data_IF_239869203228
#
_entry.id   IF_239869203228
#
_cell.length_a   1.000
_cell.length_b   1.000
_cell.length_c   1.000
_cell.angle_alpha   90.00
_cell.angle_beta   90.00
_cell.angle_gamma   90.00
#
_symmetry.space_group_name_H-M   'P 1'
#
loop_
_entity.id
_entity.type
_entity.pdbx_description
1 polymer ?
#
# COMPACT_ATOMS: atom_id res chain seq x y z
N UNK A 1 -25.53 -3.35 19.85
CA UNK A 1 -25.95 -2.91 17.98
C UNK A 1 -25.41 -3.60 17.08
N UNK A 2 -26.23 -4.64 16.78
CA UNK A 2 -25.74 -6.06 15.66
C UNK A 2 -25.65 -4.85 14.44
N UNK A 3 -24.87 -4.09 13.93
CA UNK A 3 -25.04 -3.32 12.17
C UNK A 3 -25.31 -4.92 11.29
N UNK A 4 -26.77 -4.72 11.39
CA UNK A 4 -27.00 -5.62 10.10
C UNK A 4 -26.55 -5.53 8.48
N UNK A 5 -25.30 -6.14 8.58
CA UNK A 5 -25.08 -5.65 7.11
C UNK A 5 -25.97 -6.08 5.90
N UNK A 6 -26.60 -6.77 6.16
CA UNK A 6 -27.67 -7.04 5.42
C UNK A 6 -28.36 -5.90 4.52
N UNK A 7 -28.84 -4.89 5.63
CA UNK A 7 -29.24 -3.78 4.97
C UNK A 7 -28.73 -3.11 4.04
N UNK A 8 -27.49 -3.15 4.45
CA UNK A 8 -26.34 -2.18 4.09
C UNK A 8 -25.98 -2.81 2.46
N UNK A 9 -26.50 -4.05 2.70
CA UNK A 9 -25.90 -4.59 1.17
C UNK A 9 -26.90 -4.62 0.31
N UNK A 10 -28.06 -4.28 1.33
CA UNK A 10 -29.85 -4.09 -0.22
C UNK A 10 -29.85 -2.37 -0.40
N UNK A 11 -28.55 -1.79 -0.10
CA UNK A 11 -28.05 -0.71 -0.74
C UNK A 11 -27.32 0.11 -1.17
N UNK A 12 -26.69 -0.12 -2.30
CA UNK A 12 -25.59 -0.21 -2.87
C UNK A 12 -25.22 1.67 -2.89
N UNK A 13 -26.25 2.03 -3.06
CA UNK A 13 -26.14 3.71 -2.62
C UNK A 13 -25.10 4.41 -1.67
N UNK A 14 -25.98 3.41 -0.36
CA UNK A 14 -25.58 3.50 0.71
C UNK A 14 -23.80 2.80 1.20
N UNK A 15 -23.45 1.95 0.52
CA UNK A 15 -21.99 1.60 0.36
C UNK A 15 -21.44 2.16 -0.51
N UNK A 16 -22.12 2.91 -1.43
CA UNK A 16 -20.98 3.81 -2.17
C UNK A 16 -20.68 4.97 -1.06
N UNK A 17 -21.88 5.40 -0.87
CA UNK A 17 -21.62 6.76 0.11
C UNK A 17 -20.68 6.67 1.12
N UNK A 18 -20.50 5.29 1.93
CA UNK A 18 -19.83 4.76 2.78
C UNK A 18 -18.22 4.93 2.36
N UNK A 19 -18.00 4.65 1.04
CA UNK A 19 -16.51 4.71 0.77
C UNK A 19 -16.54 5.79 0.73
N UNK A 20 -17.28 7.09 0.58
CA UNK A 20 -16.57 8.36 0.22
C UNK A 20 -16.34 8.74 1.44
N UNK A 21 -16.50 8.05 2.22
CA UNK A 21 -16.46 8.81 3.72
C UNK A 21 -15.62 7.92 4.85
N UNK A 22 -15.22 6.83 4.17
CA UNK A 22 -14.27 5.92 4.85
C UNK A 22 -12.87 6.56 5.46
N UNK A 23 -12.38 7.38 4.16
CA UNK A 23 -11.24 7.83 4.83
C UNK A 23 -10.76 8.88 5.06
N UNK A 24 -11.97 9.56 5.71
CA UNK A 24 -12.24 10.96 6.27
C UNK A 24 -11.91 10.47 7.75
N UNK A 25 -10.97 11.78 7.78
CA UNK A 25 -10.70 11.77 9.48
C UNK A 25 -11.09 13.26 9.76
N UNK A 26 -11.78 12.50 10.77
CA UNK A 26 -11.78 14.11 12.00
C UNK A 26 -10.70 14.48 12.53
N UNK A 27 -10.21 16.37 12.79
CA UNK A 27 -9.25 16.68 13.21
C UNK A 27 -9.60 17.11 14.66
N UNK A 28 -8.63 17.34 15.74
CA UNK A 28 -8.69 17.35 17.10
C UNK A 28 -9.34 18.28 17.30
N UNK A 29 -10.37 19.23 16.18
CA UNK A 29 -11.07 20.26 16.34
C UNK A 29 -12.29 19.86 16.04
N UNK A 30 -12.34 18.15 15.17
CA UNK A 30 -13.79 18.11 15.01
C UNK A 30 -14.19 18.42 13.49
N UNK A 31 -13.12 18.85 12.41
CA UNK A 31 -12.88 19.19 11.56
C UNK A 31 -12.66 17.95 10.48
N UNK A 32 -13.81 17.94 9.25
CA UNK A 32 -13.33 16.85 8.40
C UNK A 32 -12.30 17.25 7.55
N UNK A 33 -11.86 16.53 7.12
CA UNK A 33 -10.62 16.81 6.47
C UNK A 33 -10.84 16.05 4.89
N UNK A 34 -11.65 16.28 3.88
CA UNK A 34 -11.45 15.61 2.62
C UNK A 34 -10.15 14.96 2.48
N UNK A 35 -10.93 13.63 2.43
CA UNK A 35 -9.53 12.57 1.80
C UNK A 35 -8.52 12.85 0.52
N UNK A 36 -8.01 12.97 -0.02
CA UNK A 36 -7.33 12.95 -1.20
C UNK A 36 -7.36 11.02 -1.62
N UNK A 37 -7.74 10.30 -0.81
CA UNK A 37 -7.62 8.63 -0.49
C UNK A 37 -8.77 8.06 -1.69
N UNK A 38 -9.56 9.36 -2.20
CA UNK A 38 -10.42 9.59 -3.29
C UNK A 38 -9.74 8.93 -4.61
N UNK A 39 -9.08 9.27 -4.88
CA UNK A 39 -7.97 9.73 -5.63
C UNK A 39 -7.39 8.06 -5.92
N UNK A 40 -7.32 7.94 -4.85
CA UNK A 40 -6.56 6.21 -4.87
C UNK A 40 -7.51 4.88 -5.51
N UNK A 41 -8.65 5.90 -5.14
CA UNK A 41 -9.88 4.57 -5.59
C UNK A 41 -9.84 4.12 -6.99
N UNK A 42 -9.89 5.22 -7.29
CA UNK A 42 -10.22 5.68 -9.11
C UNK A 42 -8.57 4.78 -9.65
N UNK A 43 -7.57 5.61 -9.38
CA UNK A 43 -6.77 5.10 -9.56
C UNK A 43 -6.52 3.33 -9.60
N UNK A 44 -6.43 3.10 -8.65
CA UNK A 44 -6.74 1.37 -8.38
C UNK A 44 -7.76 0.52 -8.92
N UNK A 45 -8.52 0.99 -9.40
CA UNK A 45 -9.25 0.47 -10.22
C UNK A 45 -9.24 0.79 -11.66
N UNK A 46 -8.52 1.81 -11.93
CA UNK A 46 -7.95 2.04 -12.85
C UNK A 46 -6.71 0.95 -13.30
N UNK A 47 -5.94 0.69 -12.48
CA UNK A 47 -4.69 -0.72 -12.78
C UNK A 47 -5.81 -1.66 -12.86
N UNK A 48 -6.70 -2.11 -12.07
CA UNK A 48 -6.76 -3.50 -12.35
C UNK A 48 -8.04 -3.63 -13.58
N UNK A 49 -8.34 -2.73 -14.18
CA UNK A 49 -9.50 -2.89 -15.37
C UNK A 49 -8.43 -2.72 -16.76
N UNK A 50 -7.60 -2.12 -16.61
CA UNK A 50 -7.18 -1.26 -17.82
C UNK A 50 -5.18 -2.11 -17.83
N UNK A 51 -5.02 -1.73 -16.73
CA UNK A 51 -3.62 -1.99 -16.73
C UNK A 51 -3.12 -2.88 -16.45
N UNK A 52 -3.65 -3.86 -15.44
CA UNK A 52 -2.76 -5.07 -15.13
C UNK A 52 -3.09 -5.88 -16.43
N UNK A 53 -4.27 -6.13 -16.94
CA UNK A 53 -4.03 -7.24 -18.50
C UNK A 53 -3.18 -6.66 -19.53
N UNK A 54 -3.26 -5.47 -19.35
CA UNK A 54 -1.66 -5.71 -20.31
C UNK A 54 0.03 -5.86 -19.77
N UNK A 55 -0.15 -6.27 -18.88
CA UNK A 55 1.29 -5.82 -18.37
C UNK A 55 1.42 -7.04 -17.79
N UNK A 56 0.29 -7.78 -17.44
CA UNK A 56 0.58 -9.23 -17.08
C UNK A 56 0.38 -10.69 -17.83
N UNK A 57 1.30 -11.43 -18.06
CA UNK A 57 1.76 -12.43 -19.12
C UNK A 57 0.98 -13.82 -18.90
N UNK A 58 -0.08 -13.54 -17.95
CA UNK A 58 -0.27 -14.46 -17.20
C UNK A 58 -2.01 -14.73 -17.56
N UNK A 59 -2.96 -15.67 -17.49
CA UNK A 59 -3.98 -15.24 -17.58
C UNK A 59 -4.21 -15.41 -15.61
N UNK A 60 -3.53 -15.87 -14.89
CA UNK A 60 -3.46 -16.42 -13.65
C UNK A 60 -3.40 -15.10 -12.79
N UNK A 61 -4.41 -14.58 -12.26
CA UNK A 61 -4.21 -13.21 -11.36
C UNK A 61 -5.12 -13.46 -10.20
N UNK A 62 -3.93 -12.81 -8.87
CA UNK A 62 -5.00 -12.80 -7.60
C UNK A 62 -5.38 -11.47 -7.09
N UNK A 63 -6.17 -11.01 -6.37
CA UNK A 63 -6.09 -9.51 -5.71
C UNK A 63 -6.78 -9.54 -4.55
N UNK A 64 -6.17 -8.55 -3.79
CA UNK A 64 -7.11 -8.20 -2.61
C UNK A 64 -6.31 -9.11 -1.66
N UNK A 65 -5.17 -8.94 -1.42
CA UNK A 65 -4.10 -9.64 -0.74
C UNK A 65 -3.79 -8.57 0.41
N UNK A 66 -3.81 -8.99 1.55
CA UNK A 66 -3.03 -8.00 2.89
C UNK A 66 -2.01 -8.33 3.71
N UNK A 67 -1.08 -7.84 3.48
CA UNK A 67 0.27 -8.55 4.42
C UNK A 67 0.37 -7.85 5.58
N UNK A 68 0.14 -8.38 7.09
CA UNK A 68 0.43 -7.36 8.23
C UNK A 68 1.27 -8.43 9.04
N UNK A 69 1.62 -7.72 10.14
CA UNK A 69 2.59 -8.58 11.41
C UNK A 69 1.87 -8.38 11.95
N UNK A 70 1.35 -9.72 12.89
CA UNK A 70 0.67 -10.15 14.11
C UNK A 70 1.05 -9.49 15.23
N UNK A 71 0.15 -8.58 15.77
CA UNK A 71 0.71 -7.74 17.04
C UNK A 71 1.80 -7.03 16.93
N UNK A 72 1.98 -6.22 15.64
CA UNK A 72 2.94 -5.60 15.48
C UNK A 72 4.40 -6.29 15.25
N UNK A 73 4.10 -7.62 15.43
CA UNK A 73 5.20 -8.29 15.68
C UNK A 73 6.20 -8.35 13.85
N UNK A 74 7.17 -7.83 13.25
CA UNK A 74 7.70 -7.97 12.18
C UNK A 74 8.09 -9.16 11.71
N UNK A 75 8.50 -9.89 12.84
CA UNK A 75 8.63 -11.22 12.50
C UNK A 75 7.94 -12.14 12.63
N UNK A 76 6.45 -11.63 12.71
CA UNK A 76 5.52 -12.94 12.32
C UNK A 76 4.73 -12.17 11.44
N UNK A 77 4.96 -12.45 9.94
CA UNK A 77 4.40 -12.14 9.01
C UNK A 77 2.93 -13.02 8.70
N UNK A 78 1.92 -12.21 8.43
CA UNK A 78 0.25 -12.88 7.59
C UNK A 78 0.25 -12.45 6.60
N UNK A 79 -0.69 -13.18 5.79
CA UNK A 79 -1.67 -13.38 5.10
C UNK A 79 -3.05 -12.91 5.14
N UNK A 80 -3.95 -12.08 4.89
CA UNK A 80 -4.83 -12.17 4.95
C UNK A 80 -5.94 -11.60 3.35
N UNK A 81 -6.36 -12.88 2.92
CA UNK A 81 -7.71 -12.44 1.96
C UNK A 81 -9.19 -11.71 2.50
N UNK A 82 -9.47 -10.66 1.90
CA UNK A 82 -10.68 -10.91 1.89
C UNK A 82 -11.77 -11.09 0.67
N UNK A 83 -12.97 -11.81 1.24
CA UNK A 83 -13.62 -12.44 0.04
C UNK A 83 -14.93 -12.10 1.17
N UNK A 84 -15.72 -11.80 -0.57
CA UNK A 84 -17.26 -11.56 -0.13
C UNK A 84 -17.91 -12.27 0.28
N UNK A 85 -17.90 -13.62 -0.03
CA UNK A 85 -18.72 -14.95 0.44
C UNK A 85 -18.04 -15.79 0.13
N UNK A 86 -18.24 -16.91 1.49
CA UNK A 86 -17.52 -17.94 1.24
C UNK A 86 -17.82 -19.34 0.56
N UNK A 87 -19.37 -18.76 -0.10
CA UNK A 87 -19.41 -19.48 -1.31
C UNK A 87 -18.96 -19.21 -3.02
N UNK A 88 -18.46 -17.93 -2.53
CA UNK A 88 -17.15 -17.39 -3.71
C UNK A 88 -16.10 -18.35 -3.94
N UNK A 89 -16.02 -19.50 -4.08
CA UNK A 89 -15.25 -20.38 -4.48
C UNK A 89 -13.87 -19.99 -3.56
N UNK A 90 -13.80 -19.56 -2.23
CA UNK A 90 -13.04 -19.53 -1.35
C UNK A 90 -12.03 -20.58 -1.39
N UNK A 91 -12.61 -21.67 -2.68
CA UNK A 91 -11.75 -22.78 -3.01
C UNK A 91 -10.55 -22.26 -4.09
N UNK A 92 -10.18 -21.12 -3.42
CA UNK A 92 -8.23 -21.12 -4.01
C UNK A 92 -8.14 -20.96 -5.62
N UNK A 93 -9.03 -19.92 -6.27
CA UNK A 93 -8.26 -19.54 -7.79
C UNK A 93 -6.98 -19.73 -8.00
N UNK A 94 -6.55 -20.75 -8.22
CA UNK A 94 -5.43 -21.46 -9.03
C UNK A 94 -4.21 -20.78 -8.54
N UNK A 95 -4.72 -19.41 -8.88
CA UNK A 95 -3.75 -18.34 -8.57
C UNK A 95 -3.08 -18.59 -6.69
N UNK A 96 -4.22 -18.22 -6.07
CA UNK A 96 -4.04 -17.91 -4.83
C UNK A 96 -3.62 -19.51 -3.91
N UNK A 97 -4.09 -20.63 -4.64
CA UNK A 97 -3.68 -21.79 -4.12
C UNK A 97 -1.81 -21.68 -4.47
N UNK A 98 -1.64 -21.25 -5.54
CA UNK A 98 -0.03 -21.59 -5.76
C UNK A 98 0.64 -20.49 -4.96
N UNK A 99 0.03 -19.32 -5.08
CA UNK A 99 0.58 -18.69 -4.04
C UNK A 99 1.02 -19.03 -2.50
N UNK A 100 -0.17 -19.47 -2.15
CA UNK A 100 0.03 -19.97 -0.39
C UNK A 100 1.21 -21.17 -0.70
N UNK A 101 0.96 -22.15 -1.68
CA UNK A 101 2.39 -23.03 -1.90
C UNK A 101 3.47 -22.75 -1.79
N UNK A 102 3.38 -21.78 -2.22
CA UNK A 102 4.97 -21.09 -2.75
C UNK A 102 5.61 -20.76 -1.42
N UNK A 103 4.65 -20.00 -0.76
CA UNK A 103 5.17 -19.47 0.46
C UNK A 103 5.48 -20.13 1.50
N UNK A 104 4.63 -20.78 1.72
CA UNK A 104 4.61 -22.09 2.81
C UNK A 104 5.83 -22.99 2.79
N UNK A 105 6.31 -23.45 0.83
CA UNK A 105 7.51 -24.16 0.98
C UNK A 105 8.78 -23.07 1.52
N UNK A 106 8.04 -21.99 1.40
CA UNK A 106 9.70 -21.50 1.54
C UNK A 106 9.91 -21.01 3.14
N UNK A 107 8.34 -20.47 4.07
CA UNK A 107 8.42 -20.26 5.74
C UNK A 107 6.78 -21.09 6.12
N UNK A 108 7.04 -22.61 6.73
CA UNK A 108 5.93 -23.00 7.04
C UNK A 108 4.81 -22.00 7.69
N UNK A 109 5.66 -21.36 8.59
CA UNK A 109 5.26 -21.13 9.82
C UNK A 109 4.62 -19.69 9.58
N UNK A 110 4.47 -19.33 8.38
CA UNK A 110 3.68 -18.22 7.26
C UNK A 110 2.11 -18.02 7.90
N UNK A 111 1.09 -17.05 8.21
CA UNK A 111 -0.33 -17.92 8.68
C UNK A 111 -0.74 -16.90 7.29
N UNK A 112 -1.93 -17.62 6.79
CA UNK A 112 -3.03 -17.03 5.62
C UNK A 112 -4.35 -17.26 6.65
N UNK A 113 -5.11 -16.25 5.96
CA UNK A 113 -6.08 -16.20 6.51
C UNK A 113 -7.49 -15.38 5.49
N UNK A 114 -8.54 -15.93 5.32
CA UNK A 114 -9.27 -15.13 4.41
C UNK A 114 -10.78 -14.52 5.34
N UNK A 115 -10.80 -13.82 5.00
CA UNK A 115 -12.11 -13.02 6.01
C UNK A 115 -12.94 -12.53 4.76
N UNK A 116 -14.06 -12.96 5.17
CA UNK A 116 -15.55 -12.73 4.40
C UNK A 116 -16.55 -13.42 5.35
N UNK A 117 -17.70 -12.82 4.49
CA UNK A 117 -19.19 -12.87 5.29
C UNK A 117 -19.40 -14.00 5.13
N UNK A 118 -19.99 -14.53 6.77
CA UNK A 118 -20.71 -15.91 6.69
C UNK A 118 -22.25 -15.77 6.68
N UNK A 119 -23.22 -16.52 6.28
CA UNK A 119 -25.03 -16.67 5.92
C UNK A 119 -25.65 -15.82 6.30
N UNK A 120 -24.84 -15.03 7.37
CA UNK A 120 -25.83 -14.18 8.55
C UNK A 120 -24.99 -12.58 8.15
N UNK A 121 -24.11 -12.85 7.46
CA UNK A 121 -23.37 -11.68 7.06
C UNK A 121 -22.78 -10.98 8.13
N UNK A 122 -22.28 -11.50 9.09
CA UNK A 122 -21.37 -11.09 9.89
C UNK A 122 -19.62 -11.56 8.95
N UNK A 123 -18.64 -10.84 9.54
CA UNK A 123 -17.44 -10.97 9.13
C UNK A 123 -16.82 -12.29 9.92
N UNK A 124 -16.49 -13.13 9.06
CA UNK A 124 -15.70 -14.79 9.54
C UNK A 124 -14.34 -15.06 9.30
N UNK A 125 -13.50 -14.76 10.08
CA UNK A 125 -12.20 -14.71 9.72
C UNK A 125 -11.60 -16.57 9.41
N UNK A 126 -11.51 -16.74 9.20
CA UNK A 126 -10.73 -18.13 8.23
C UNK A 126 -9.30 -18.47 8.26
N UNK A 127 -8.38 -19.28 9.17
CA UNK A 127 -7.10 -19.42 9.04
C UNK A 127 -7.01 -20.84 7.82
N UNK A 128 -5.82 -20.75 7.24
CA UNK A 128 -5.81 -21.79 6.65
C UNK A 128 -4.59 -22.45 7.27
N UNK A 129 -4.72 -24.00 7.82
CA UNK A 129 -4.17 -25.00 8.65
C UNK A 129 -3.13 -26.33 7.19
N UNK A 130 -1.98 -26.37 7.78
CA UNK A 130 -1.97 -27.15 6.95
C UNK A 130 -1.95 -28.92 7.35
N UNK A 131 -2.96 -29.96 6.75
CA UNK A 131 -2.95 -31.25 7.35
C UNK A 131 -2.23 -32.32 6.44
N UNK A 132 -2.15 -33.71 7.36
CA UNK A 132 -1.09 -34.37 6.97
C UNK A 132 -2.05 -35.15 5.35
N UNK A 133 -3.24 -34.46 5.09
CA UNK A 133 -3.83 -35.16 3.95
C UNK A 133 -4.13 -33.97 3.07
N UNK A 134 -3.58 -32.80 3.25
CA UNK A 134 -4.21 -31.29 2.36
C UNK A 134 -3.75 -30.29 3.51
N UNK A 135 -4.79 -29.14 2.72
CA UNK A 135 -5.34 -27.82 3.18
C UNK A 135 -6.87 -28.07 3.67
N UNK A 136 -6.45 -27.31 5.13
CA UNK A 136 -8.14 -27.00 5.41
C UNK A 136 -8.35 -25.82 6.29
N UNK A 137 -9.12 -24.81 6.27
CA UNK A 137 -9.93 -23.43 6.73
C UNK A 137 -10.36 -23.88 7.98
N UNK A 138 -10.17 -22.97 9.57
CA UNK A 138 -10.77 -23.37 10.13
C UNK A 138 -10.97 -22.03 10.91
N UNK A 139 -12.50 -22.44 11.39
CA UNK A 139 -13.17 -20.62 11.65
C UNK A 139 -11.82 -20.53 12.90
N UNK A 140 -12.04 -18.92 13.07
CA UNK A 140 -11.03 -18.55 14.03
C UNK A 140 -12.46 -17.49 14.80
N UNK A 141 -12.49 -18.48 16.45
CA UNK A 141 -13.62 -17.68 17.18
C UNK A 141 -12.79 -16.80 18.37
N UNK A 142 -11.23 -16.20 17.58
CA UNK A 142 -10.76 -15.13 18.54
C UNK A 142 -9.60 -14.27 18.18
N UNK A 143 -9.68 -14.43 16.59
CA UNK A 143 -8.10 -13.37 16.28
C UNK A 143 -7.52 -12.46 17.12
N UNK A 144 -6.83 -12.56 18.14
CA UNK A 144 -6.05 -11.47 18.58
C UNK A 144 -5.70 -10.34 17.73
N UNK A 145 -5.79 -10.90 16.74
CA UNK A 145 -5.32 -9.43 15.92
C UNK A 145 -5.82 -8.46 15.01
N UNK A 146 -7.08 -9.28 14.78
CA UNK A 146 -8.34 -8.35 14.13
C UNK A 146 -9.24 -7.29 15.09
N UNK A 147 -9.08 -6.25 15.16
CA UNK A 147 -9.74 -5.18 16.03
C UNK A 147 -11.40 -5.54 15.51
N UNK A 148 -12.03 -6.45 15.65
CA UNK A 148 -13.46 -6.52 15.31
C UNK A 148 -14.43 -5.48 15.96
N UNK A 149 -14.64 -4.79 17.06
CA UNK A 149 -14.63 -3.98 17.62
C UNK A 149 -15.06 -2.62 17.00
N UNK A 150 -13.49 -2.48 16.60
CA UNK A 150 -12.88 -1.00 15.66
C UNK A 150 -13.56 -1.18 14.72
N UNK A 151 -13.28 -2.27 13.79
CA UNK A 151 -14.41 -2.32 12.28
C UNK A 151 -15.90 -1.91 12.84
N UNK A 152 -16.50 -2.41 13.65
CA UNK A 152 -17.95 -2.10 14.26
C UNK A 152 -18.05 -0.61 14.93
N UNK A 153 -16.95 0.23 15.31
CA UNK A 153 -16.97 0.83 15.69
C UNK A 153 -16.79 1.67 14.48
N UNK A 154 -16.10 1.55 13.55
CA UNK A 154 -15.87 2.53 12.36
C UNK A 154 -17.26 2.60 11.48
N UNK A 155 -17.84 1.07 11.02
CA UNK A 155 -19.25 1.23 10.62
C UNK A 155 -20.23 2.35 11.27
N UNK A 156 -20.40 2.31 12.36
CA UNK A 156 -21.06 3.13 13.15
C UNK A 156 -20.89 4.63 12.68
N UNK A 157 -19.51 4.71 13.04
CA UNK A 157 -18.91 6.20 12.73
C UNK A 157 -19.53 6.27 11.22
N UNK A 158 -19.02 5.96 10.24
CA UNK A 158 -19.59 5.99 8.76
C UNK A 158 -21.24 6.62 8.58
N UNK A 159 -21.62 5.17 9.37
CA UNK A 159 -23.16 5.79 9.15
C UNK A 159 -23.74 6.78 10.08
N UNK A 160 -22.86 7.15 10.81
CA UNK A 160 -23.38 8.68 11.04
C UNK A 160 -22.82 9.77 10.55
N UNK A 161 -22.17 9.54 10.31
CA UNK A 161 -21.46 10.38 9.03
C UNK A 161 -22.52 10.94 7.75
N UNK A 162 -22.90 9.93 7.20
CA UNK A 162 -23.44 10.02 6.15
C UNK A 162 -24.85 11.09 6.16
N UNK A 163 -25.32 11.24 7.35
CA UNK A 163 -26.19 11.95 7.57
C UNK A 163 -26.02 13.32 8.10
N UNK A 164 -25.10 13.55 7.94
CA UNK A 164 -24.69 15.31 8.46
C UNK A 164 -24.40 15.85 7.50
N UNK A 165 -25.47 17.49 7.70
CA UNK A 165 -25.65 18.24 6.82
C UNK A 165 -24.57 18.79 5.68
N UNK A 166 -22.98 18.68 6.80
CA UNK A 166 -21.81 19.14 5.91
C UNK A 166 -21.91 18.53 4.73
N UNK A 167 -21.90 17.17 4.60
CA UNK A 167 -22.05 16.12 3.68
C UNK A 167 -22.87 16.07 2.37
N UNK A 168 -24.50 16.98 3.11
CA UNK A 168 -25.48 16.72 1.86
C UNK A 168 -25.43 17.94 0.98
N UNK A 169 -24.38 18.95 1.04
CA UNK A 169 -24.19 20.09 0.06
C UNK A 169 -22.87 20.11 -0.36
N UNK A 170 -22.10 19.39 -0.42
CA UNK A 170 -20.85 18.92 -1.36
C UNK A 170 -20.83 17.94 -1.99
N UNK A 171 -21.91 17.13 -2.19
CA UNK A 171 -22.15 16.15 -3.29
C UNK A 171 -21.22 14.63 -3.10
N UNK A 172 -22.16 13.91 -2.15
CA UNK A 172 -22.33 12.72 -2.11
C UNK A 172 -21.72 11.57 -3.43
N UNK A 173 -20.20 12.01 -3.67
CA UNK A 173 -19.14 11.73 -4.99
C UNK A 173 -19.51 10.02 -5.33
N UNK A 174 -20.78 9.45 -5.13
CA UNK A 174 -20.82 8.14 -5.84
C UNK A 174 -20.35 8.17 -7.47
N UNK A 175 -19.00 7.81 -7.61
CA UNK A 175 -18.41 8.05 -9.19
C UNK A 175 -18.86 7.43 -10.05
N UNK A 176 -19.37 7.52 -11.10
CA UNK A 176 -20.43 6.62 -11.75
C UNK A 176 -19.80 5.51 -12.31
N UNK A 177 -18.42 5.21 -12.03
CA UNK A 177 -17.87 4.25 -12.06
C UNK A 177 -18.36 2.66 -10.84
N UNK A 178 -18.40 3.39 -9.79
CA UNK A 178 -18.69 2.68 -8.59
C UNK A 178 -20.32 1.64 -9.23
N UNK A 179 -21.17 3.15 -9.67
CA UNK A 179 -22.24 2.38 -9.56
C UNK A 179 -22.48 1.19 -10.65
N UNK A 180 -21.40 1.43 -11.49
CA UNK A 180 -21.26 0.27 -12.99
C UNK A 180 -21.27 -1.15 -11.95
N UNK A 181 -20.24 -1.18 -10.67
CA UNK A 181 -19.65 -1.88 -10.22
C UNK A 181 -20.58 -2.85 -9.37
N UNK A 182 -20.12 -4.43 -9.04
CA UNK A 182 -21.29 -5.49 -8.98
C UNK A 182 -21.03 -4.90 -7.41
N UNK A 183 -21.99 -4.55 -6.80
CA UNK A 183 -22.48 -4.12 -5.61
C UNK A 183 -21.59 -5.24 -4.13
N UNK A 184 -21.32 -6.22 -5.33
CA UNK A 184 -20.17 -7.31 -4.22
C UNK A 184 -19.33 -6.80 -4.69
N UNK A 185 -18.66 -6.08 -5.25
CA UNK A 185 -16.88 -5.35 -5.83
C UNK A 185 -17.07 -4.50 -4.36
N UNK A 186 -18.14 -3.58 -4.74
CA UNK A 186 -18.18 -2.15 -4.25
C UNK A 186 -17.73 -2.22 -2.21
N UNK A 187 -18.70 -3.70 -2.06
CA UNK A 187 -18.81 -3.86 -0.64
C UNK A 187 -17.18 -4.80 -0.22
N UNK A 188 -16.47 -5.22 -1.02
CA UNK A 188 -14.89 -6.05 -0.99
C UNK A 188 -14.20 -4.39 -0.45
N UNK A 189 -14.44 -3.59 -1.74
CA UNK A 189 -13.30 -2.46 -1.30
C UNK A 189 -14.01 -1.85 0.14
N UNK A 190 -15.13 -1.68 -0.05
CA UNK A 190 -15.06 -1.22 1.68
C UNK A 190 -14.91 -2.02 2.90
N UNK A 191 -14.63 -3.43 2.48
CA UNK A 191 -14.39 -3.82 3.68
C UNK A 191 -12.49 -4.09 4.19
N UNK A 192 -12.19 -3.89 2.99
CA UNK A 192 -10.44 -3.76 2.35
C UNK A 192 -10.33 -2.13 3.90
N UNK A 193 -11.00 -1.09 3.11
CA UNK A 193 -10.33 0.22 3.83
C UNK A 193 -10.93 0.08 4.88
N UNK A 194 -11.88 -0.86 5.64
CA UNK A 194 -11.93 -0.42 7.31
C UNK A 194 -11.02 -1.02 7.94
N UNK A 195 -10.55 -2.00 6.86
CA UNK A 195 -9.90 -3.46 7.32
C UNK A 195 -8.46 -2.78 7.91
N UNK A 196 -7.98 -1.43 6.62
CA UNK A 196 -6.50 -1.17 6.48
C UNK A 196 -6.39 0.01 7.71
N UNK A 197 -7.87 0.50 7.97
CA UNK A 197 -7.47 1.98 8.93
C UNK A 197 -7.73 1.53 10.17
N UNK A 198 -8.68 0.27 10.84
CA UNK A 198 -9.06 -0.04 11.76
C UNK A 198 -9.21 -1.30 12.25
N UNK A 199 -8.75 -1.66 11.11
CA UNK A 199 -8.50 -3.50 11.37
C UNK A 199 -7.77 -4.11 11.55
N UNK A 200 -6.65 -3.86 11.06
CA UNK A 200 -5.32 -4.36 10.88
C UNK A 200 -4.34 -3.39 11.19
N UNK A 201 -2.99 -3.38 12.43
CA UNK A 201 -1.99 -2.84 12.10
C UNK A 201 -1.20 -3.37 11.21
N UNK A 202 -0.31 -1.79 10.80
CA UNK A 202 1.07 -2.05 10.17
C UNK A 202 1.03 -3.08 9.04
N UNK A 203 -0.37 -2.89 8.08
CA UNK A 203 -0.55 -3.50 6.96
C UNK A 203 -0.53 -2.82 5.63
N UNK A 204 0.89 -4.06 5.21
CA UNK A 204 0.64 -3.10 3.68
C UNK A 204 0.25 -3.93 2.70
N UNK A 205 -0.15 -2.92 1.21
CA UNK A 205 -1.37 -3.77 -0.24
C UNK A 205 -0.74 -3.79 -0.99
N UNK A 206 -0.88 -5.26 -1.12
CA UNK A 206 -0.17 -5.84 -2.48
C UNK A 206 -1.74 -5.38 -3.43
N UNK A 207 -1.00 -4.55 -4.46
CA UNK A 207 -2.19 -4.79 -5.75
C UNK A 207 -2.61 -6.03 -6.67
N UNK A 208 -1.52 -6.13 -6.70
CA UNK A 208 -2.03 -8.42 -7.39
C UNK A 208 -0.39 -9.16 -7.09
N UNK A 209 -1.82 -10.16 -7.13
CA UNK A 209 -0.45 -11.30 -7.55
C UNK A 209 -0.37 -12.26 -8.89
N UNK A 210 0.69 -12.26 -9.43
CA UNK A 210 0.42 -13.22 -11.11
C UNK A 210 0.95 -14.75 -10.52
N UNK A 211 0.47 -15.59 -10.47
CA UNK A 211 1.24 -16.93 -11.00
C UNK A 211 1.74 -17.24 -12.72
N UNK A 212 2.74 -17.48 -12.74
CA UNK A 212 3.57 -17.98 -14.18
C UNK A 212 4.04 -19.45 -13.79
N UNK A 213 2.97 -19.75 -14.11
CA UNK A 213 3.88 -21.38 -14.18
C UNK A 213 4.89 -21.85 -15.30
N UNK A 214 5.18 -21.41 -16.01
CA UNK A 214 6.37 -21.27 -16.85
C UNK A 214 7.67 -20.10 -16.54
N UNK A 215 7.33 -19.74 -15.60
CA UNK A 215 8.55 -19.36 -15.69
C UNK A 215 8.91 -19.65 -13.50
N UNK A 216 10.52 -19.15 -14.38
CA UNK A 216 11.25 -20.21 -12.97
C UNK A 216 10.97 -18.85 -11.56
N UNK A 217 10.17 -18.39 -11.78
CA UNK A 217 9.75 -17.30 -10.46
C UNK A 217 7.92 -17.27 -10.70
N UNK A 218 7.68 -17.92 -10.07
CA UNK A 218 6.18 -18.47 -10.66
C UNK A 218 5.08 -17.71 -10.11
N UNK A 219 5.72 -16.75 -8.85
CA UNK A 219 4.91 -16.11 -8.31
C UNK A 219 5.45 -14.56 -8.46
N UNK A 220 4.54 -13.70 -9.08
CA UNK A 220 5.03 -12.24 -9.51
C UNK A 220 4.23 -11.23 -8.61
N UNK A 221 4.99 -10.14 -7.93
CA UNK A 221 4.09 -9.22 -7.14
C UNK A 221 3.85 -7.80 -8.13
N UNK A 222 2.41 -7.22 -7.99
CA UNK A 222 2.20 -6.23 -8.94
C UNK A 222 2.31 -5.09 -8.05
N UNK A 223 2.89 -4.02 -8.29
CA UNK A 223 2.54 -2.65 -7.36
C UNK A 223 2.17 -1.85 -8.58
N UNK A 224 1.53 -1.02 -8.16
CA UNK A 224 0.77 0.24 -9.13
C UNK A 224 0.66 1.72 -8.30
N UNK A 225 1.38 2.45 -8.85
CA UNK A 225 1.84 3.64 -8.30
C UNK A 225 1.34 4.88 -9.79
N UNK A 226 0.68 5.74 -9.62
CA UNK A 226 0.68 6.49 -10.63
C UNK A 226 1.68 8.00 -9.41
N UNK A 227 2.37 8.33 -10.44
CA UNK A 227 3.54 9.27 -9.60
C UNK A 227 4.16 10.47 -10.53
N UNK A 228 4.93 11.57 -9.99
CA UNK A 228 5.37 12.11 -10.84
C UNK A 228 6.98 12.48 -9.82
N UNK A 229 7.84 12.20 -10.86
CA UNK A 229 9.30 11.83 -10.25
C UNK A 229 9.33 13.54 -9.97
N UNK A 230 10.11 13.25 -7.92
CA UNK A 230 10.51 14.60 -8.10
C UNK A 230 11.99 15.01 -8.94
N UNK A 231 12.33 16.23 -8.48
CA UNK A 231 14.07 16.91 -9.34
C UNK A 231 14.93 17.07 -8.00
N UNK A 232 15.74 16.38 -8.10
CA UNK A 232 16.74 16.12 -6.95
C UNK A 232 17.08 17.78 -6.47
N UNK A 233 16.19 18.52 -6.83
CA UNK A 233 16.43 20.12 -6.17
C UNK A 233 15.40 20.64 -5.47
N UNK A 234 14.49 19.20 -5.01
CA UNK A 234 13.66 19.80 -4.39
C UNK A 234 13.44 19.01 -3.04
N UNK A 235 14.33 19.18 -2.19
CA UNK A 235 15.12 18.83 -0.88
C UNK A 235 15.56 17.67 -0.31
N UNK A 236 17.11 18.14 0.32
CA UNK A 236 18.19 17.61 1.71
C UNK A 236 19.54 17.37 0.23
N UNK A 237 20.95 18.23 1.18
CA UNK A 237 22.18 18.36 0.79
C UNK A 237 22.87 16.79 1.90
N UNK A 238 21.59 15.92 2.23
CA UNK A 238 22.75 14.66 2.29
C UNK A 238 21.44 13.68 1.88
N UNK A 239 21.64 13.59 0.92
CA UNK A 239 21.64 11.77 0.13
C UNK A 239 22.23 10.80 0.70
N UNK A 240 21.94 10.01 1.57
CA UNK A 240 22.99 8.56 1.71
C UNK A 240 23.26 7.82 0.56
N UNK A 241 24.06 7.90 -0.42
CA UNK A 241 23.83 6.71 -1.64
C UNK A 241 24.17 5.57 -1.02
N UNK A 242 23.26 4.69 -1.60
CA UNK A 242 23.41 3.03 -0.98
C UNK A 242 24.06 2.24 -1.68
N UNK A 243 24.63 2.93 -3.00
CA UNK A 243 25.45 1.80 -3.86
C UNK A 243 26.38 1.19 -3.16
N UNK A 244 27.12 2.62 -2.18
CA UNK A 244 28.45 1.98 -1.54
C UNK A 244 28.04 0.77 -0.46
N UNK A 245 26.97 -0.17 -0.45
CA UNK A 245 26.83 -0.76 0.68
C UNK A 245 26.64 -2.17 0.11
N UNK A 246 27.97 -2.77 -0.40
CA UNK A 246 28.08 -3.81 -1.09
C UNK A 246 28.64 -5.48 0.02
N UNK A 247 26.79 -5.72 0.55
CA UNK A 247 27.24 -7.35 0.34
C UNK A 247 27.19 -7.58 1.82
N UNK A 248 26.49 -6.86 3.19
CA UNK A 248 26.07 -7.32 4.65
C UNK A 248 25.37 -6.06 5.00
N UNK A 249 23.92 -6.88 5.59
CA UNK A 249 23.13 -6.50 6.86
C UNK A 249 22.37 -5.29 6.17
N UNK A 250 22.02 -4.70 5.27
CA UNK A 250 21.82 -3.40 4.79
C UNK A 250 20.94 -2.95 6.15
N UNK A 251 20.61 -3.18 7.17
CA UNK A 251 19.92 -3.12 8.58
C UNK A 251 20.73 -2.52 9.15
N UNK A 252 21.94 -3.26 9.38
CA UNK A 252 22.91 -3.32 10.53
C UNK A 252 23.57 -2.01 9.91
N UNK A 253 23.36 -1.51 9.01
CA UNK A 253 24.80 -0.31 8.47
C UNK A 253 24.29 0.98 8.40
N UNK A 254 22.52 0.62 7.52
CA UNK A 254 21.74 1.57 8.11
C UNK A 254 21.69 2.78 9.30
N UNK A 255 21.34 1.22 10.01
CA UNK A 255 21.47 1.56 11.55
C UNK A 255 22.21 2.49 11.90
N UNK A 256 23.57 1.47 11.76
CA UNK A 256 25.10 2.44 12.55
C UNK A 256 25.39 3.76 11.54
N UNK A 257 25.05 3.74 10.35
CA UNK A 257 25.22 5.09 9.59
C UNK A 257 24.50 6.27 10.46
N UNK A 258 22.67 5.57 10.70
CA UNK A 258 22.28 6.46 10.84
C UNK A 258 22.68 6.76 12.46
N UNK A 259 23.10 5.80 13.23
CA UNK A 259 23.94 6.05 14.70
C UNK A 259 24.83 6.98 14.20
N UNK A 260 26.13 6.70 13.49
CA UNK A 260 27.08 7.80 13.31
C UNK A 260 26.42 9.40 13.01
N UNK A 261 25.35 9.48 11.75
CA UNK A 261 25.19 10.77 11.85
C UNK A 261 24.29 11.24 12.75
N UNK A 262 23.82 10.15 14.07
CA UNK A 262 23.15 11.08 15.18
C UNK A 262 24.28 11.55 16.01
N UNK A 263 25.40 10.87 16.00
CA UNK A 263 26.48 11.50 17.40
C UNK A 263 27.76 12.26 16.61
N UNK A 264 27.52 12.63 15.48
CA UNK A 264 28.49 13.66 14.44
C UNK A 264 27.62 15.24 14.56
N UNK A 265 26.13 14.80 14.69
CA UNK A 265 25.14 16.41 14.97
C UNK A 265 25.44 16.75 16.45
N UNK A 266 25.79 16.52 17.57
CA UNK A 266 25.94 16.56 19.02
C UNK A 266 24.33 16.41 19.24
N UNK A 267 23.51 15.48 18.63
CA UNK A 267 22.25 15.41 18.96
C UNK A 267 21.90 14.68 19.71
N UNK A 268 23.02 13.63 20.66
CA UNK A 268 22.73 12.82 21.26
C UNK A 268 23.34 13.46 22.81
N UNK A 269 24.21 15.02 22.53
CA UNK A 269 25.36 15.10 23.54
C UNK A 269 24.49 15.91 24.59
N UNK A 270 22.88 16.49 23.97
CA UNK A 270 22.36 17.52 25.12
C UNK A 270 21.28 16.43 25.58
N UNK A 271 21.58 14.90 26.20
CA UNK A 271 20.92 14.25 27.24
C UNK A 271 21.01 13.25 27.55
N UNK A 272 22.98 13.10 28.41
CA UNK A 272 23.82 12.47 28.99
C UNK A 272 22.91 11.08 29.18
N UNK A 273 22.10 10.49 28.30
CA UNK A 273 21.92 8.71 28.73
C UNK A 273 22.46 8.00 27.74
N UNK A 274 23.58 7.25 27.46
CA UNK A 274 24.46 6.42 27.23
C UNK A 274 23.49 5.10 26.83
N UNK A 275 22.54 5.28 26.03
CA UNK A 275 21.40 4.30 25.45
C UNK A 275 22.05 3.52 24.57
N UNK A 276 22.22 1.99 25.66
CA UNK A 276 22.50 0.75 24.17
C UNK A 276 21.16 0.51 23.33
N UNK A 277 21.24 0.87 22.45
CA UNK A 277 20.22 1.18 21.45
C UNK A 277 19.68 -0.74 21.40
N UNK A 278 18.94 -1.40 21.86
CA UNK A 278 18.34 -2.59 21.72
C UNK A 278 16.56 -1.71 21.09
N UNK A 279 16.93 -0.43 19.47
CA UNK A 279 16.03 0.35 19.26
C UNK A 279 14.22 -0.40 18.67
N UNK A 280 13.92 -0.93 18.99
CA UNK A 280 12.50 -0.97 18.08
C UNK A 280 12.04 0.13 17.32
N UNK A 281 12.26 -0.76 15.76
CA UNK A 281 12.17 0.02 14.56
C UNK A 281 10.92 1.28 14.62
N UNK A 282 10.21 1.54 15.52
CA UNK A 282 8.90 2.28 15.42
C UNK A 282 9.56 3.79 16.29
N UNK A 283 10.66 3.68 17.31
CA UNK A 283 11.40 4.91 17.92
C UNK A 283 12.68 5.39 16.91
N UNK A 284 13.24 4.69 15.95
CA UNK A 284 14.11 5.04 15.41
C UNK A 284 13.64 5.94 13.97
N UNK A 285 12.70 5.46 13.84
CA UNK A 285 11.62 6.23 12.51
C UNK A 285 11.10 7.09 13.28
N UNK A 286 10.97 7.45 14.44
CA UNK A 286 10.25 8.52 15.18
C UNK A 286 11.74 9.62 14.98
N UNK A 287 12.94 9.24 15.62
CA UNK A 287 13.75 10.13 16.28
C UNK A 287 14.93 10.43 14.30
N UNK A 288 14.45 9.66 13.66
CA UNK A 288 14.86 10.29 12.41
C UNK A 288 14.19 11.33 11.56
N UNK A 289 12.76 11.29 12.16
CA UNK A 289 11.85 11.94 11.76
C UNK A 289 12.03 13.48 12.74
N UNK A 290 12.37 13.89 13.68
CA UNK A 290 12.98 14.49 14.82
C UNK A 290 14.04 14.76 13.94
N UNK A 291 15.03 14.49 13.46
CA UNK A 291 16.31 14.67 13.28
C UNK A 291 16.47 15.27 11.84
N UNK A 292 15.21 15.03 11.04
CA UNK A 292 15.44 15.31 9.80
C UNK A 292 14.37 16.49 9.45
N UNK A 293 13.44 16.49 10.47
CA UNK A 293 12.95 18.23 10.67
C UNK A 293 13.72 18.92 11.18
N UNK A 294 15.52 18.96 11.96
CA UNK A 294 15.86 19.86 12.56
C UNK A 294 17.50 20.37 11.03
N UNK A 295 17.38 19.53 9.96
CA UNK A 295 18.27 20.23 9.11
C UNK A 295 18.25 21.02 8.26
N UNK A 296 18.46 22.90 8.51
CA UNK A 296 18.27 24.35 7.78
C UNK A 296 19.05 23.20 6.35
N UNK A 297 17.72 24.33 5.60
CA UNK A 297 17.92 24.16 3.85
C UNK A 297 19.55 25.17 3.31
N UNK A 298 20.64 24.24 2.44
CA UNK A 298 20.99 25.19 1.48
C UNK A 298 20.87 24.83 -0.06
N UNK A 299 20.87 26.28 -0.20
CA UNK A 299 20.68 26.59 -1.92
C UNK A 299 21.92 26.62 -2.82
N UNK A 300 23.01 25.69 -2.26
CA UNK A 300 24.02 25.71 -3.37
C UNK A 300 24.59 24.88 -3.76
N UNK A 301 23.98 24.00 -4.55
CA UNK A 301 24.20 23.36 -5.64
C UNK A 301 23.42 23.13 -7.14
N UNK A 302 23.46 24.52 -7.42
CA UNK A 302 22.75 24.44 -9.02
C UNK A 302 23.48 25.06 -9.58
N UNK A 303 24.48 24.49 -10.01
CA UNK A 303 25.64 25.84 -11.02
C UNK A 303 25.95 24.72 -12.04
N UNK A 304 25.14 23.39 -12.76
CA UNK A 304 25.95 23.42 -13.73
C UNK A 304 25.63 21.86 -14.45
N UNK A 305 23.92 21.23 -14.46
CA UNK A 305 24.09 19.67 -15.09
C UNK A 305 22.96 18.88 -15.18
N UNK A 306 22.45 18.64 -16.19
CA UNK A 306 21.12 17.51 -16.41
C UNK A 306 20.24 17.60 -14.91
N UNK A 307 19.54 18.10 -14.32
CA UNK A 307 18.49 17.40 -13.25
C UNK A 307 18.36 15.89 -13.22
N UNK A 308 18.66 15.48 -12.31
CA UNK A 308 18.42 13.60 -12.72
C UNK A 308 16.67 14.14 -11.74
N UNK A 309 16.06 12.90 -12.06
CA UNK A 309 14.79 12.52 -11.45
C UNK A 309 14.53 11.41 -10.93
N UNK A 310 13.88 11.36 -10.13
CA UNK A 310 13.54 9.85 -8.98
C UNK A 310 11.91 9.60 -8.87
N UNK A 311 11.84 8.34 -8.92
CA UNK A 311 10.20 8.46 -8.15
C UNK A 311 10.76 7.24 -6.62
N UNK A 312 9.80 8.24 -5.90
CA UNK A 312 9.29 7.73 -4.44
C UNK A 312 9.46 6.15 -4.03
N UNK A 313 9.51 5.43 -3.42
CA UNK A 313 9.03 4.45 -3.09
C UNK A 313 8.96 4.81 -1.40
N UNK A 314 7.39 3.95 -0.89
CA UNK A 314 7.72 4.19 0.48
C UNK A 314 8.92 3.07 1.23
N UNK A 315 8.83 3.35 2.62
CA UNK A 315 9.44 2.29 3.07
C UNK A 315 8.55 0.77 3.34
N UNK A 316 7.14 0.98 3.79
CA UNK A 316 6.83 -0.58 4.04
C UNK A 316 6.55 -0.83 2.70
N UNK A 317 6.93 -0.42 1.51
CA UNK A 317 6.96 -1.28 0.08
C UNK A 317 8.56 -1.41 -0.03
N UNK A 318 9.49 -0.98 0.91
CA UNK A 318 10.82 -1.72 0.73
C UNK A 318 10.91 -3.00 1.49
N UNK A 319 10.09 -3.24 2.57
CA UNK A 319 10.18 -4.39 3.13
C UNK A 319 8.87 -5.59 2.44
N UNK A 320 8.59 -4.90 1.70
CA UNK A 320 8.03 -6.12 0.64
C UNK A 320 8.89 -6.33 -0.31
N UNK A 321 9.42 -5.79 -0.88
CA UNK A 321 10.50 -6.32 -1.98
C UNK A 321 11.19 -6.84 -1.19
N UNK A 322 11.39 -6.83 -0.38
CA UNK A 322 12.98 -7.40 0.74
C UNK A 322 12.34 -8.95 0.61
N UNK A 323 11.11 -8.91 1.35
CA UNK A 323 10.14 -10.10 1.51
C UNK A 323 9.94 -11.57 0.25
N UNK A 324 9.63 -10.21 -0.79
CA UNK A 324 9.37 -10.79 -1.93
C UNK A 324 11.07 -11.60 -2.43
N UNK A 325 12.13 -10.64 -2.17
CA UNK A 325 13.47 -11.21 -2.94
C UNK A 325 13.68 -12.48 -2.15
N UNK A 326 13.33 -12.47 -1.41
CA UNK A 326 14.14 -13.40 -0.11
C UNK A 326 13.45 -14.69 -0.53
N UNK A 327 12.39 -14.69 -1.12
CA UNK A 327 11.17 -15.86 -0.89
C UNK A 327 11.35 -16.55 -2.48
N UNK A 328 12.37 -15.52 -3.25
CA UNK A 328 12.71 -16.07 -4.89
C UNK A 328 11.46 -15.55 -5.72
N UNK A 329 10.73 -14.56 -5.03
CA UNK A 329 9.68 -13.99 -6.16
C UNK A 329 9.84 -12.86 -6.56
N UNK A 330 9.37 -12.01 -7.81
CA UNK A 330 9.56 -11.25 -8.85
C UNK A 330 8.86 -10.22 -7.91
N UNK A 331 9.03 -9.08 -7.70
CA UNK A 331 8.35 -7.64 -8.14
C UNK A 331 8.74 -6.42 -8.59
N UNK A 332 6.83 -6.47 -9.38
CA UNK A 332 7.31 -5.35 -10.19
C UNK A 332 6.47 -4.40 -9.80
N UNK A 333 7.49 -3.28 -10.34
CA UNK A 333 6.75 -1.76 -9.60
C UNK A 333 6.34 -1.11 -10.96
N UNK A 334 4.92 -1.42 -11.14
CA UNK A 334 4.44 -0.18 -12.37
C UNK A 334 3.94 1.11 -12.07
N UNK A 335 5.28 2.62 -12.85
CA UNK A 335 4.76 3.80 -12.56
C UNK A 335 3.66 4.40 -13.74
N UNK A 336 2.48 4.96 -13.49
CA UNK A 336 2.02 5.54 -14.47
C UNK A 336 2.56 7.19 -14.39
N UNK A 337 3.17 7.50 -15.34
CA UNK A 337 4.30 8.97 -14.99
C UNK A 337 3.10 10.20 -15.44
N UNK A 338 2.61 10.54 -14.67
CA UNK A 338 1.76 11.66 -14.06
C UNK A 338 1.91 12.99 -14.06
N UNK A 339 1.67 14.17 -14.31
CA UNK A 339 1.82 15.39 -14.21
C UNK A 339 1.10 15.70 -12.86
N UNK A 340 2.72 16.56 -11.44
CA UNK A 340 1.50 16.72 -10.37
C UNK A 340 0.87 17.16 -10.46
N UNK A 341 -0.15 18.29 -11.42
CA UNK A 341 -1.55 18.82 -10.81
C UNK A 341 -2.33 18.02 -11.35
N UNK A 342 -1.98 16.72 -11.72
CA UNK A 342 -3.33 16.52 -11.93
C UNK A 342 -4.11 15.03 -11.42
N UNK A 343 -5.43 15.43 -11.12
CA UNK A 343 -6.75 14.72 -9.87
C UNK A 343 -6.74 13.33 -11.42
N UNK A 344 -6.41 12.08 -10.71
CA UNK A 344 -7.24 11.28 -11.85
C UNK A 344 -8.37 11.22 -12.79
N UNK A 345 -9.02 12.14 -12.13
CA UNK A 345 -10.52 13.01 -12.44
C UNK A 345 -10.42 13.47 -13.95
N UNK A 346 -9.02 13.91 -13.72
CA UNK A 346 -8.87 14.71 -15.15
C UNK A 346 -8.27 13.75 -16.15
N UNK A 347 -7.75 12.66 -15.40
CA UNK A 347 -6.37 12.01 -16.28
C UNK A 347 -7.91 10.72 -16.74
N UNK A 348 -8.88 10.59 -16.17
CA UNK A 348 -9.44 9.95 -16.67
C UNK A 348 -11.18 9.86 -16.84
N UNK A 349 -11.68 9.60 -18.12
CA UNK A 349 -13.36 9.57 -18.21
C UNK A 349 -13.75 9.36 -17.37
N UNK A 350 -15.12 9.31 -17.19
CA UNK A 350 -16.67 8.44 -15.87
C UNK A 350 -16.19 6.82 -16.39
N UNK A 351 -15.69 6.51 -17.17
CA UNK A 351 -15.88 4.70 -17.34
C UNK A 351 -14.06 4.65 -17.58
N UNK A 352 -12.98 5.82 -16.88
CA UNK A 352 -11.76 5.50 -16.05
C UNK A 352 -11.01 4.70 -17.84
N UNK A 353 -11.52 5.92 -18.51
CA UNK A 353 -10.78 5.68 -19.69
C UNK A 353 -9.33 6.89 -20.05
N UNK A 354 -8.54 6.32 -20.13
CA UNK A 354 -7.56 7.88 -20.85
C UNK A 354 -8.40 9.11 -21.36
N UNK A 355 -7.68 10.10 -20.64
CA UNK A 355 -8.44 11.40 -21.67
C UNK A 355 -7.36 12.40 -22.36
N UNK A 356 -5.95 11.27 -21.87
CA UNK A 356 -4.81 11.68 -22.33
C UNK A 356 -3.80 10.47 -22.75
N UNK A 357 -2.92 10.64 -23.30
CA UNK A 357 -1.89 9.41 -23.28
C UNK A 357 -1.08 9.43 -22.19
N UNK A 358 -1.41 7.77 -21.59
CA UNK A 358 -0.56 7.81 -20.66
C UNK A 358 0.30 6.57 -20.83
N UNK A 359 1.67 7.25 -20.23
CA UNK A 359 3.35 6.33 -19.82
C UNK A 359 3.24 5.52 -18.88
N UNK A 360 3.56 4.38 -19.00
CA UNK A 360 3.86 3.28 -17.74
C UNK A 360 5.45 3.16 -18.37
N UNK A 361 5.91 2.84 -17.30
CA UNK A 361 6.80 2.06 -16.97
C UNK A 361 6.66 0.99 -15.62
N UNK A 362 7.29 -0.38 -16.01
CA UNK A 362 7.42 -1.19 -15.13
C UNK A 362 8.84 -2.04 -15.09
N UNK A 363 9.32 -2.19 -13.68
CA UNK A 363 10.50 -2.69 -13.61
C UNK A 363 10.28 -3.54 -12.58
N UNK A 364 10.94 -4.71 -12.67
CA UNK A 364 10.82 -5.66 -11.67
C UNK A 364 12.63 -4.67 -10.59
N UNK A 365 11.82 -4.68 -9.94
CA UNK A 365 12.96 -3.97 -8.68
C UNK A 365 13.63 -5.13 -7.72
N UNK A 366 15.15 -4.75 -7.69
CA UNK A 366 15.30 -4.97 -6.48
C UNK A 366 16.05 -4.03 -5.04
N UNK A 367 16.52 -4.25 -4.41
CA UNK A 367 17.31 -3.43 -3.24
C UNK A 367 18.33 -2.67 -4.41
N UNK A 368 18.85 -3.41 -4.92
CA UNK A 368 19.81 -2.47 -5.64
C UNK A 368 19.53 -1.34 -6.46
N UNK A 369 18.28 -1.79 -6.36
CA UNK A 369 17.93 -1.00 -7.82
C UNK A 369 17.05 0.71 -6.89
N UNK A 370 17.01 0.54 -5.47
CA UNK A 370 16.92 2.04 -5.01
C UNK A 370 18.49 2.57 -4.58
N UNK A 371 17.97 3.85 -4.84
CA UNK A 371 19.48 4.67 -5.06
C UNK A 371 19.94 5.65 -3.93
N UNK A 372 18.54 6.20 -3.66
CA UNK A 372 18.98 7.55 -2.49
C UNK A 372 17.62 7.05 -1.34
N UNK A 373 17.52 8.04 -0.35
CA UNK A 373 16.64 7.87 0.94
C UNK A 373 16.47 9.50 0.66
N UNK A 374 15.02 9.67 0.22
CA UNK A 374 14.82 11.21 0.41
C UNK A 374 13.66 11.42 1.27
N UNK A 375 13.49 13.23 1.47
CA UNK A 375 12.10 13.57 1.90
C UNK A 375 10.82 13.74 1.32
N UNK A 376 9.70 13.28 1.08
CA UNK A 376 8.85 13.64 -0.04
C UNK A 376 7.70 14.34 0.72
N UNK A 377 7.34 15.72 0.82
CA UNK A 377 6.13 16.23 1.10
C UNK A 377 4.92 15.63 0.38
N UNK A 378 4.03 15.46 0.92
CA UNK A 378 2.74 14.38 0.34
C UNK A 378 2.57 14.72 -1.15
N UNK A 379 2.25 15.83 -1.64
CA UNK A 379 2.20 16.48 -2.66
C UNK A 379 3.48 16.37 -3.68
N UNK A 380 4.59 16.38 -3.40
CA UNK A 380 5.93 16.07 -4.25
C UNK A 380 5.75 14.30 -4.39
N UNK A 381 5.78 13.75 -3.58
CA UNK A 381 5.72 12.72 -4.57
C UNK A 381 4.23 11.67 -4.96
N UNK A 382 3.64 12.63 -4.79
CA UNK A 382 2.10 12.14 -5.01
C UNK A 382 1.56 11.65 -4.47
N UNK A 383 1.74 11.81 -3.11
CA UNK A 383 1.22 11.11 -2.39
C UNK A 383 0.01 12.81 -1.89
N UNK A 384 -1.15 12.22 -1.18
CA UNK A 384 -2.28 13.14 -1.22
C UNK A 384 -2.18 13.34 0.35
N UNK A 385 -1.38 13.44 1.17
CA UNK A 385 -1.12 13.88 2.68
C UNK A 385 0.33 15.05 2.89
N UNK A 386 0.17 15.79 3.36
CA UNK A 386 0.55 17.06 3.07
C UNK A 386 1.87 16.67 4.28
N UNK A 387 1.95 15.29 4.80
CA UNK A 387 2.51 14.66 5.87
C UNK A 387 4.43 14.75 4.57
N UNK A 388 5.14 15.01 5.74
CA UNK A 388 6.79 14.47 5.49
C UNK A 388 6.75 13.02 4.96
N UNK A 389 7.45 12.62 4.12
CA UNK A 389 7.80 10.87 4.48
C UNK A 389 8.87 10.65 3.49
N UNK A 390 9.30 10.07 4.52
CA UNK A 390 10.55 8.91 4.13
C UNK A 390 10.69 7.66 2.98
N UNK A 391 11.32 8.53 1.80
CA UNK A 391 11.20 7.66 0.62
C UNK A 391 12.37 6.23 -0.16
N UNK A 392 12.43 5.48 -0.26
CA UNK A 392 13.48 5.18 -1.24
C UNK A 392 13.33 5.68 -2.67
N UNK A 393 14.42 6.38 -3.34
CA UNK A 393 14.03 6.51 -4.34
C UNK A 393 14.68 5.48 -5.47
N UNK A 394 13.89 5.41 -6.74
CA UNK A 394 14.65 4.53 -8.01
C UNK A 394 14.48 6.26 -9.11
N UNK A 395 15.85 5.80 -9.79
CA UNK A 395 16.16 6.89 -10.48
C UNK A 395 15.11 6.78 -12.16
N UNK A 396 14.76 7.93 -12.29
CA UNK A 396 13.31 8.07 -13.17
C UNK A 396 14.02 7.35 -14.80
N UNK A 397 15.42 8.34 -14.91
CA UNK A 397 15.80 7.75 -16.32
C UNK A 397 15.71 5.93 -16.83
N UNK A 398 16.23 5.67 -15.24
CA UNK A 398 16.43 4.21 -15.52
C UNK A 398 15.29 3.30 -15.63
N UNK A 399 14.16 3.57 -14.51
CA UNK A 399 13.03 3.10 -15.16
C UNK A 399 12.57 2.98 -16.24
N UNK A 400 12.34 4.38 -16.68
CA UNK A 400 12.04 5.05 -18.19
C UNK A 400 12.36 4.24 -19.34
N UNK A 401 13.54 3.62 -19.13
CA UNK A 401 14.57 2.82 -19.93
C UNK A 401 13.95 1.28 -19.78
N UNK A 402 12.94 1.38 -18.91
CA UNK A 402 12.40 -0.56 -18.37
C UNK A 402 11.01 -0.43 -19.58
N UNK A 403 10.36 -1.90 -19.56
CA UNK A 403 9.12 -1.83 -20.45
C UNK A 403 8.35 -0.59 -20.37
N UNK A 404 8.36 0.03 -21.34
CA UNK A 404 7.52 1.39 -21.45
C UNK A 404 6.30 0.85 -22.45
N UNK A 405 5.13 1.13 -21.97
CA UNK A 405 3.97 1.21 -22.79
C UNK A 405 3.02 2.32 -22.64
N UNK A 406 1.82 2.25 -23.61
CA UNK A 406 1.24 3.56 -24.01
C UNK A 406 0.07 3.04 -24.08
N UNK A 407 -0.61 4.06 -23.33
CA UNK A 407 -2.20 4.03 -23.74
C UNK A 407 -2.89 4.95 -24.20
N UNK A 408 -3.45 4.57 -25.18
CA UNK A 408 -3.82 6.09 -25.93
C UNK A 408 -5.61 5.86 -25.37
N UNK A 409 -5.92 7.37 -25.59
CA UNK A 409 -7.14 7.70 -25.29
C UNK A 409 -8.16 7.28 -26.33
N UNK A 410 -9.25 6.55 -25.39
CA UNK A 410 -10.12 5.67 -26.86
C UNK A 410 -11.53 6.76 -26.35
#
# INVERSE_FOLDING_TARGET
MEFNIKNLLSEKSLICSLLDVVDIKEDSKGNFNGSKRKHAHITEKFFENRILPIITNSEYVSRGWIRFSEFGDKSKVCWIKVVFSWNENVNENRTDKAFISEVLTFNPKIKFYTLGLDKYYCYTLRQLLSKENGKSFCKVNTPPFINFKGIQDELSRLNGLIYKPAYSDELGFCEPWLESCPVIDVFTLLTERILMNKGLFGCTDIDAIEYNPDSSKKIIFHEFKRKYPFKDNAFIKESIDIQEVENYDFRTKLQNNLNELLVNENILTKHKKTYTLTMDKGVAYAKIDEYLNSIEYSTEDIKNGERKEYFGIDGSHCETIELCLSMGFRFTHTIWDSKKTESPYELLNSILNPTELVHLYSKSIHIQDLTKITRTVGPDSGSFNHGVRIQFTIDANEMRKSAHRTISPT
#
